data_IF_075330168354
#
_entry.id   IF_075330168354
#
_cell.length_a   1.000
_cell.length_b   1.000
_cell.length_c   1.000
_cell.angle_alpha   90.00
_cell.angle_beta   90.00
_cell.angle_gamma   90.00
#
_symmetry.space_group_name_H-M   'P 1'
#
loop_
_entity.id
_entity.type
_entity.pdbx_description
1 polymer ?
#
# COMPACT_ATOMS: atom_id res chain seq x y z
N UNK A 1 5.35 -17.99 2.07
CA UNK A 1 4.19 -16.99 2.39
C UNK A 1 3.58 -16.18 1.68
N UNK A 2 4.44 -15.53 0.83
CA UNK A 2 3.59 -14.38 -0.42
C UNK A 2 3.19 -15.21 -1.33
N UNK A 3 3.57 -16.78 -1.90
CA UNK A 3 2.56 -16.96 -2.74
C UNK A 3 1.69 -17.47 -2.24
N UNK A 4 0.94 -17.37 -1.23
CA UNK A 4 -0.21 -18.16 -0.59
C UNK A 4 -0.99 -16.75 -0.19
N UNK A 5 -0.22 -15.33 -0.32
CA UNK A 5 -1.05 -14.17 0.25
C UNK A 5 -1.79 -14.21 -1.42
N UNK A 6 -0.46 -14.19 -2.70
CA UNK A 6 -1.40 -14.05 -4.00
C UNK A 6 -1.93 -15.41 -4.53
N UNK A 7 -1.75 -16.37 -3.86
CA UNK A 7 -3.04 -17.44 -4.63
C UNK A 7 -4.28 -16.98 -3.76
N UNK A 8 -4.40 -16.79 -2.40
CA UNK A 8 -5.37 -16.44 -1.87
C UNK A 8 -6.07 -15.16 -2.19
N UNK A 9 -5.77 -14.49 -2.81
CA UNK A 9 -6.39 -13.48 -3.56
C UNK A 9 -7.46 -13.79 -4.14
N UNK A 10 -7.47 -14.99 -4.97
CA UNK A 10 -8.40 -15.12 -5.95
C UNK A 10 -9.80 -16.05 -4.87
N UNK A 11 -9.50 -15.89 -3.62
CA UNK A 11 -10.53 -16.24 -2.91
C UNK A 11 -11.02 -15.35 -1.80
N UNK A 12 -10.41 -13.92 -1.77
CA UNK A 12 -10.91 -13.03 -0.73
C UNK A 12 -11.83 -12.04 -1.79
N UNK A 13 -12.92 -12.13 -2.41
CA UNK A 13 -13.69 -11.33 -3.06
C UNK A 13 -15.23 -11.46 -2.41
N UNK A 14 -15.55 -11.81 -1.41
CA UNK A 14 -16.77 -12.30 -1.14
C UNK A 14 -17.36 -10.76 -0.83
N UNK A 15 -16.90 -10.50 0.84
CA UNK A 15 -17.20 -9.44 1.90
C UNK A 15 -17.13 -8.21 1.57
N UNK A 16 -15.69 -8.04 0.88
CA UNK A 16 -14.97 -7.04 0.78
C UNK A 16 -14.91 -6.08 1.78
N UNK A 17 -14.21 -7.49 3.09
CA UNK A 17 -13.53 -6.67 4.66
C UNK A 17 -12.56 -7.12 4.41
N UNK A 18 -11.71 -7.93 3.45
CA UNK A 18 -10.29 -8.72 3.99
C UNK A 18 -9.38 -6.91 3.34
N UNK A 19 -8.00 -7.23 4.70
CA UNK A 19 -7.45 -6.65 4.41
C UNK A 19 -6.22 -6.91 4.24
N UNK A 20 -5.24 -6.75 3.64
CA UNK A 20 -3.89 -6.91 3.87
C UNK A 20 -3.06 -5.94 4.15
N UNK A 21 -2.36 -6.40 5.49
CA UNK A 21 -1.56 -5.62 6.60
C UNK A 21 -0.04 -5.65 5.88
N UNK A 22 0.48 -4.33 6.14
CA UNK A 22 1.90 -4.39 5.49
C UNK A 22 2.85 -3.54 6.97
N UNK A 23 3.40 -3.51 7.07
CA UNK A 23 4.48 -2.66 7.70
C UNK A 23 5.42 -1.01 7.15
N UNK A 24 5.58 0.03 7.64
CA UNK A 24 6.80 0.75 7.26
C UNK A 24 7.00 0.44 8.62
N UNK A 25 8.58 0.63 8.96
CA UNK A 25 8.89 0.38 10.12
C UNK A 25 7.94 -0.09 10.97
N UNK A 26 8.05 0.48 12.36
CA UNK A 26 6.90 -0.38 13.57
C UNK A 26 5.68 0.07 13.20
N UNK A 27 5.35 0.66 12.18
CA UNK A 27 3.94 0.54 12.11
C UNK A 27 2.95 -0.55 10.98
N UNK A 28 1.84 -0.85 11.14
CA UNK A 28 1.16 -1.69 10.64
C UNK A 28 0.00 -0.95 10.11
N UNK A 29 0.27 -0.69 8.58
CA UNK A 29 -0.57 0.22 7.52
C UNK A 29 -1.89 -1.62 7.13
N UNK A 30 -2.82 -1.10 6.35
CA UNK A 30 -3.87 -1.79 5.64
C UNK A 30 -4.30 -1.55 4.61
N UNK A 31 -4.47 -2.47 3.44
CA UNK A 31 -4.95 -2.05 1.91
C UNK A 31 -6.33 -2.72 1.61
N UNK A 32 -7.04 -2.28 1.60
CA UNK A 32 -8.24 -2.88 1.08
C UNK A 32 -8.32 -4.15 0.20
N UNK A 33 -8.04 -5.39 0.10
CA UNK A 33 -7.90 -6.42 -0.60
C UNK A 33 -8.11 -6.55 -2.24
N UNK A 34 -9.57 -5.63 -2.05
CA UNK A 34 -9.95 -5.29 -3.70
C UNK A 34 -9.23 -4.54 -4.44
N UNK A 35 -8.37 -3.84 -3.79
CA UNK A 35 -7.41 -3.04 -5.21
C UNK A 35 -5.94 -3.97 -4.87
N UNK A 36 -5.75 -5.00 -4.51
CA UNK A 36 -4.48 -5.93 -4.47
C UNK A 36 -4.39 -6.51 -5.85
N UNK A 37 -3.47 -6.22 -6.72
CA UNK A 37 -3.88 -7.43 -7.71
C UNK A 37 -2.50 -8.43 -7.87
N UNK A 38 -1.61 -7.87 -6.88
CA UNK A 38 -0.34 -9.11 -6.91
C UNK A 38 0.60 -8.87 -5.86
N UNK A 39 1.43 -9.51 -5.56
CA UNK A 39 2.39 -9.09 -4.44
C UNK A 39 3.73 -9.35 -4.76
N UNK A 40 4.91 -8.64 -5.63
CA UNK A 40 6.15 -9.42 -6.22
C UNK A 40 6.93 -8.64 -5.21
N UNK A 41 8.64 -9.94 -5.50
CA UNK A 41 9.62 -8.99 -4.66
C UNK A 41 10.40 -8.05 -5.19
N UNK A 42 11.20 -7.00 -4.54
CA UNK A 42 11.53 -5.87 -5.56
C UNK A 42 12.60 -6.52 -6.32
N UNK A 43 12.60 -5.38 -7.55
CA UNK A 43 12.82 -5.82 -8.49
C UNK A 43 13.57 -4.43 -9.09
N UNK A 44 14.32 -4.39 -10.34
CA UNK A 44 15.38 -3.21 -10.97
C UNK A 44 14.07 -2.82 -10.85
N UNK A 45 14.03 -1.26 -10.55
CA UNK A 45 13.88 -0.05 -10.98
C UNK A 45 13.72 0.90 -11.96
N UNK A 46 13.53 0.90 -12.94
CA UNK A 46 14.01 1.97 -14.34
C UNK A 46 13.47 3.63 -13.75
N UNK A 47 14.69 4.07 -13.47
CA UNK A 47 14.29 5.16 -13.15
C UNK A 47 13.99 6.00 -14.05
N UNK A 48 13.11 7.37 -13.95
CA UNK A 48 12.35 8.09 -15.30
C UNK A 48 12.59 9.78 -14.91
N UNK A 49 13.06 10.18 -15.65
CA UNK A 49 13.77 11.66 -15.36
C UNK A 49 12.48 12.62 -15.21
N UNK A 50 12.56 13.82 -14.62
CA UNK A 50 11.96 14.54 -14.06
C UNK A 50 10.00 14.30 -13.27
N UNK A 51 10.29 13.27 -12.98
CA UNK A 51 9.07 12.84 -11.99
C UNK A 51 8.89 13.26 -11.18
N UNK A 52 7.74 13.30 -10.24
CA UNK A 52 7.19 13.69 -8.54
C UNK A 52 8.51 12.98 -8.25
N UNK A 53 8.79 13.30 -6.53
CA UNK A 53 9.76 12.44 -5.73
C UNK A 53 9.20 11.26 -5.63
N UNK A 54 8.55 10.93 -4.87
CA UNK A 54 7.64 9.90 -4.59
C UNK A 54 7.49 8.70 -5.28
N UNK A 55 7.15 8.92 -6.87
CA UNK A 55 7.55 7.95 -7.87
C UNK A 55 9.39 7.75 -7.93
N UNK A 56 9.35 6.61 -7.81
CA UNK A 56 10.89 5.43 -8.26
C UNK A 56 11.24 5.60 -9.56
N UNK A 57 10.06 5.28 -10.50
CA UNK A 57 10.52 4.67 -11.25
C UNK A 57 9.30 3.69 -12.20
N UNK A 58 9.64 3.06 -12.78
CA UNK A 58 8.83 2.22 -13.80
C UNK A 58 9.01 0.74 -13.45
N UNK A 59 8.52 -0.16 -13.60
CA UNK A 59 8.86 -2.03 -13.84
C UNK A 59 8.11 -2.46 -14.98
N UNK A 60 8.19 -3.56 -15.54
CA UNK A 60 8.00 -3.72 -16.32
C UNK A 60 7.21 -5.31 -15.83
N UNK A 61 6.09 -5.52 -15.83
CA UNK A 61 5.32 -6.41 -15.41
C UNK A 61 4.66 -6.94 -16.15
N UNK A 62 5.14 -8.47 -17.18
CA UNK A 62 4.61 -8.69 -18.08
C UNK A 62 3.74 -8.36 -19.33
N UNK A 63 5.24 -7.05 -19.61
CA UNK A 63 4.76 -6.59 -20.89
C UNK A 63 4.32 -5.21 -20.51
N UNK A 64 3.63 -5.07 -19.64
CA UNK A 64 2.93 -3.99 -18.84
C UNK A 64 4.25 -3.16 -18.35
N UNK A 65 4.27 -1.47 -18.39
CA UNK A 65 4.77 -0.84 -17.77
C UNK A 65 3.89 -0.23 -16.49
N UNK A 66 4.44 -0.39 -15.34
CA UNK A 66 3.58 0.15 -14.01
C UNK A 66 4.37 0.83 -13.39
N UNK A 67 3.66 2.35 -13.29
CA UNK A 67 4.83 3.02 -12.43
C UNK A 67 4.82 2.16 -10.43
N UNK A 68 6.06 2.66 -9.95
CA UNK A 68 6.17 2.58 -8.56
C UNK A 68 6.12 4.00 -7.82
N UNK A 69 5.47 3.84 -6.80
CA UNK A 69 5.86 4.90 -5.82
C UNK A 69 6.29 4.54 -4.05
N UNK A 70 7.15 4.89 -3.77
CA UNK A 70 7.87 4.87 -2.64
C UNK A 70 6.95 5.41 -1.25
N UNK A 71 6.49 4.28 -0.21
CA UNK A 71 4.99 4.57 0.85
C UNK A 71 6.09 5.04 1.33
N UNK A 72 7.17 4.98 1.83
CA UNK A 72 7.78 5.84 2.67
C UNK A 72 7.98 7.37 2.45
N UNK A 73 8.61 7.36 1.04
CA UNK A 73 8.48 9.24 0.49
C UNK A 73 7.02 9.59 0.35
N UNK A 74 6.15 8.83 0.45
CA UNK A 74 4.80 9.45 0.09
C UNK A 74 4.16 9.55 1.76
N UNK A 75 4.97 9.45 2.85
CA UNK A 75 4.78 9.68 4.16
C UNK A 75 5.75 10.35 4.89
N UNK A 76 6.53 10.85 4.39
CA UNK A 76 7.64 12.10 4.72
C UNK A 76 8.74 10.74 5.71
N UNK A 77 8.79 9.30 5.47
CA UNK A 77 9.53 9.01 5.98
C UNK A 77 10.69 8.92 5.53
N UNK A 78 12.11 8.46 6.14
CA UNK A 78 13.24 8.47 5.11
C UNK A 78 13.63 7.13 4.70
N UNK A 79 13.98 7.05 2.96
CA UNK A 79 14.35 5.28 2.77
C UNK A 79 15.10 4.95 3.44
N UNK A 80 14.91 4.08 3.14
CA UNK A 80 16.49 3.11 3.69
C UNK A 80 16.65 1.95 2.74
N UNK A 81 17.36 0.82 2.82
CA UNK A 81 18.11 0.31 1.85
C UNK A 81 17.31 -1.21 1.58
N UNK A 82 16.78 -1.30 0.71
CA UNK A 82 16.01 -2.68 0.25
C UNK A 82 16.95 -4.02 0.59
N UNK A 83 16.17 -4.68 1.30
CA UNK A 83 16.12 -6.21 1.80
C UNK A 83 15.17 -7.10 1.14
N UNK A 84 15.51 -8.70 1.39
CA UNK A 84 14.85 -9.76 1.12
C UNK A 84 12.96 -9.64 1.39
N UNK A 85 12.93 -8.83 2.49
CA UNK A 85 11.39 -8.05 2.75
C UNK A 85 10.62 -7.14 1.59
N UNK A 86 11.43 -6.98 1.93
CA UNK A 86 10.92 -5.31 0.53
C UNK A 86 10.25 -6.01 -0.39
N UNK A 87 9.08 -5.62 -0.47
CA UNK A 87 7.51 -6.13 -1.56
C UNK A 87 7.19 -4.77 -2.56
N UNK A 88 6.71 -4.97 -3.21
CA UNK A 88 6.03 -4.07 -4.15
C UNK A 88 4.42 -4.72 -4.41
N UNK A 89 3.87 -3.80 -3.84
CA UNK A 89 2.27 -4.36 -3.83
C UNK A 89 1.79 -4.05 -5.13
N UNK A 90 1.34 -4.66 -5.89
CA UNK A 90 0.95 -4.40 -7.23
C UNK A 90 -0.79 -3.52 -7.05
N UNK A 91 -1.50 -2.62 -6.90
CA UNK A 91 -2.32 -2.07 -7.09
C UNK A 91 -3.00 -2.02 -8.45
N UNK A 92 -4.69 -2.14 -8.52
CA UNK A 92 -5.00 -2.37 -9.78
C UNK A 92 -6.64 -1.47 -9.26
N UNK A 93 -6.94 -0.50 -10.05
CA UNK A 93 -8.08 0.17 -10.10
C UNK A 93 -9.27 0.08 -10.90
N UNK A 94 -10.15 0.24 -10.75
CA UNK A 94 -11.50 0.10 -11.54
C UNK A 94 -11.18 -0.06 -13.35
N UNK A 95 -10.28 1.43 -13.48
CA UNK A 95 -10.36 1.35 -15.21
C UNK A 95 -9.03 1.14 -15.38
N UNK A 96 -8.69 -0.17 -14.56
CA UNK A 96 -7.30 -0.97 -15.05
C UNK A 96 -6.40 -0.29 -15.18
N UNK A 97 -6.23 1.02 -14.55
CA UNK A 97 -4.51 1.15 -14.08
C UNK A 97 -4.01 0.48 -12.93
N UNK A 98 -2.61 0.10 -13.14
CA UNK A 98 -1.86 -0.14 -12.38
C UNK A 98 -0.54 0.48 -11.30
N UNK A 99 -0.58 0.48 -10.21
CA UNK A 99 0.32 1.24 -9.74
C UNK A 99 1.35 0.45 -8.95
N UNK A 100 2.71 0.06 -8.40
CA UNK A 100 3.23 -0.77 -7.66
C UNK A 100 3.34 0.09 -6.43
N UNK A 101 3.54 -0.21 -5.16
CA UNK A 101 3.89 0.24 -4.05
C UNK A 101 4.77 -0.32 -3.39
N UNK A 102 5.90 0.12 -2.61
CA UNK A 102 6.95 -0.17 -2.01
C UNK A 102 6.85 -0.25 -0.65
N UNK A 103 6.76 -1.54 -0.44
CA UNK A 103 6.65 -1.49 1.29
C UNK A 103 7.67 -2.19 2.13
N UNK A 104 8.13 -2.10 3.32
CA UNK A 104 9.15 -2.56 3.94
C UNK A 104 9.12 -4.37 4.20
N UNK A 105 7.48 -4.62 4.31
CA UNK A 105 7.69 -5.89 4.83
C UNK A 105 5.71 -6.47 4.57
N UNK A 106 5.78 -7.48 4.10
CA UNK A 106 3.79 -7.72 4.00
C UNK A 106 3.77 -8.66 5.08
N UNK A 107 2.46 -8.31 5.96
CA UNK A 107 2.28 -8.89 6.99
C UNK A 107 1.73 -10.20 7.23
N UNK A 108 0.28 -10.04 6.50
CA UNK A 108 -1.07 -11.05 7.02
C UNK A 108 -2.40 -10.58 6.10
N UNK A 109 -3.04 -10.84 5.47
CA UNK A 109 -4.86 -10.86 5.31
C UNK A 109 -5.98 -11.50 6.56
N UNK A 110 -6.44 -10.34 6.74
CA UNK A 110 -7.19 -10.66 7.80
C UNK A 110 -8.52 -9.89 7.54
N UNK A 111 -9.52 -11.29 7.49
CA UNK A 111 -11.17 -10.57 7.23
C UNK A 111 -11.34 -9.55 8.22
N UNK A 112 -11.89 -8.26 8.30
CA UNK A 112 -11.83 -6.96 9.41
C UNK A 112 -13.63 -7.09 9.80
N UNK A 113 -13.54 -7.67 10.80
CA UNK A 113 -14.89 -6.88 11.26
C UNK A 113 -15.78 -5.12 10.81
N UNK A 114 -16.40 -5.20 10.37
CA UNK A 114 -17.16 -3.67 9.76
C UNK A 114 -17.16 -2.97 11.46
N UNK A 115 -17.16 -3.56 12.71
CA UNK A 115 -17.35 -3.03 13.90
C UNK A 115 -16.02 -2.59 14.52
N UNK A 116 -14.79 -3.45 14.05
CA UNK A 116 -13.61 -2.41 14.52
C UNK A 116 -13.48 -1.18 13.28
N UNK A 117 -14.06 -1.05 12.52
CA UNK A 117 -13.36 0.04 11.55
C UNK A 117 -14.06 1.31 12.26
N UNK A 118 -13.26 2.30 12.58
CA UNK A 118 -13.30 3.92 12.94
C UNK A 118 -12.67 4.58 12.27
N UNK A 119 -13.19 5.66 12.39
CA UNK A 119 -12.96 6.80 11.42
C UNK A 119 -11.78 7.34 12.35
N UNK A 120 -11.56 7.92 11.42
CA UNK A 120 -9.68 8.67 11.61
C UNK A 120 -9.76 9.97 12.40
N UNK A 121 -9.42 10.01 13.75
CA UNK A 121 -9.60 11.23 14.55
C UNK A 121 -9.20 12.21 13.30
N UNK A 122 -9.87 13.41 13.99
CA UNK A 122 -9.22 14.97 13.00
C UNK A 122 -8.11 15.38 13.43
N UNK A 123 -7.63 15.17 12.68
CA UNK A 123 -5.38 15.74 12.76
C UNK A 123 -5.35 16.33 11.67
N UNK A 124 -4.31 17.57 12.12
CA UNK A 124 -4.32 18.46 10.93
C UNK A 124 -3.07 18.16 10.31
N UNK A 125 -2.03 17.66 10.93
CA UNK A 125 -0.96 18.00 11.01
C UNK A 125 -0.12 17.07 10.27
N UNK A 126 0.07 15.96 10.33
CA UNK A 126 0.24 15.13 10.43
C UNK A 126 0.68 13.92 8.34
N UNK A 127 1.24 14.17 7.47
CA UNK A 127 1.46 13.94 6.58
C UNK A 127 0.78 12.59 6.22
N UNK A 128 1.71 11.48 7.13
CA UNK A 128 0.72 10.35 6.91
C UNK A 128 -0.73 10.16 6.70
N UNK A 129 -1.07 11.11 7.62
CA UNK A 129 -2.87 10.97 7.99
C UNK A 129 -3.37 11.51 6.93
N UNK A 130 -3.12 12.14 6.22
CA UNK A 130 -3.32 12.86 4.88
C UNK A 130 -3.90 11.45 3.77
N UNK A 131 -3.27 10.13 3.77
CA UNK A 131 -3.65 8.81 3.65
C UNK A 131 -4.46 7.84 4.23
N UNK A 132 -4.73 8.23 5.41
CA UNK A 132 -5.75 7.32 6.41
C UNK A 132 -6.55 7.60 6.08
N UNK A 133 -7.67 6.77 5.79
CA UNK A 133 -9.06 6.34 5.55
C UNK A 133 -10.02 6.28 6.99
N UNK A 134 -9.33 5.02 7.34
CA UNK A 134 -9.79 4.52 8.97
C UNK A 134 -8.81 3.64 9.87
N UNK A 135 -9.10 3.92 11.26
CA UNK A 135 -8.77 3.16 12.11
C UNK A 135 -9.04 1.51 11.93
N UNK A 136 -8.26 0.36 12.05
CA UNK A 136 -8.76 -1.02 12.50
C UNK A 136 -8.14 -1.26 13.74
N UNK A 137 -9.04 -1.33 14.85
CA UNK A 137 -8.83 -2.03 16.17
C UNK A 137 -8.94 -3.28 16.33
N UNK A 138 -7.58 -3.78 16.46
CA UNK A 138 -7.44 -5.55 16.67
C UNK A 138 -6.81 -5.46 18.14
N UNK A 139 -7.23 -6.76 18.68
CA UNK A 139 -7.08 -7.40 19.36
C UNK A 139 -5.41 -6.97 19.71
N UNK A 140 -4.79 -7.37 18.52
CA UNK A 140 -3.21 -6.89 18.35
C UNK A 140 -2.53 -5.57 18.58
N UNK A 141 -3.51 -4.51 18.35
CA UNK A 141 -3.22 -3.18 18.38
C UNK A 141 -3.89 -2.50 17.70
N UNK A 142 -4.19 -1.25 17.31
CA UNK A 142 -4.66 -0.72 16.30
C UNK A 142 -3.62 -0.50 14.90
N UNK A 143 -4.20 -0.62 13.68
CA UNK A 143 -3.92 -0.38 12.55
C UNK A 143 -4.23 0.72 11.92
N UNK A 144 -3.82 1.05 10.71
CA UNK A 144 -4.33 2.30 9.58
C UNK A 144 -4.69 2.11 8.34
N UNK A 145 -6.04 2.33 8.02
CA UNK A 145 -6.64 1.37 6.96
C UNK A 145 -6.14 2.60 5.88
N UNK A 146 -5.60 2.84 4.97
CA UNK A 146 -5.04 3.40 3.83
C UNK A 146 -6.35 3.59 2.48
N UNK A 147 -6.22 5.18 2.20
CA UNK A 147 -6.83 5.35 1.03
C UNK A 147 -6.36 5.51 0.04
N UNK A 148 -6.02 3.89 -0.81
CA UNK A 148 -5.13 4.16 -2.39
C UNK A 148 -5.35 4.84 -2.77
N UNK A 149 -6.83 5.72 -3.26
CA UNK A 149 -6.87 6.70 -4.08
C UNK A 149 -5.89 7.80 -4.01
N UNK A 150 -6.05 8.16 -2.35
CA UNK A 150 -5.51 9.27 -2.12
C UNK A 150 -3.96 9.04 -2.26
N UNK A 151 -3.63 8.01 -1.96
CA UNK A 151 -2.20 7.74 -1.85
C UNK A 151 -1.28 7.59 -3.02
N UNK A 152 -1.97 7.44 -4.39
CA UNK A 152 -1.92 7.34 -5.49
C UNK A 152 -2.16 8.57 -6.25
N UNK A 153 -2.95 9.55 -6.21
CA UNK A 153 -3.36 10.35 -6.86
C UNK A 153 -3.28 11.65 -6.27
N UNK A 154 -2.94 11.64 -4.78
CA UNK A 154 -2.15 12.97 -4.56
C UNK A 154 -1.38 13.49 -5.19
N UNK A 155 -0.60 14.80 -5.19
CA UNK A 155 0.14 15.64 -5.82
C UNK A 155 1.01 16.13 -4.57
N UNK A 156 1.13 15.44 -3.53
CA UNK A 156 2.29 15.43 -2.40
C UNK A 156 1.96 16.48 -1.74
N UNK A 157 0.78 17.05 -1.75
CA UNK A 157 0.41 17.82 -0.74
C UNK A 157 1.08 19.38 -0.97
N UNK A 158 1.13 19.29 -2.17
CA UNK A 158 1.56 21.19 -3.00
C UNK A 158 0.82 22.12 -2.43
N UNK A 159 -0.73 21.72 -1.95
CA UNK A 159 -1.25 22.93 -1.12
C UNK A 159 -0.48 23.36 0.25
#
# INVERSE_FOLDING_TARGET
>A
MEENISAAKTTYSADGNEVLFFSIDDTIYGIEIKYVNEIIQIEQITIVPKIPDHIKGVINIRGKVVPVISVRKRFGIEEIPYDDRTCIIVLEFDDGNQVGIIVDRVQEVINVNPSDISNTPDSKNVNANRYIKSLINLESGIRLLIDCYKLINDDGGAA
#
